data_IF_721222109075
#
_entry.id   IF_721222109075
#
_cell.length_a   1.000
_cell.length_b   1.000
_cell.length_c   1.000
_cell.angle_alpha   90.00
_cell.angle_beta   90.00
_cell.angle_gamma   90.00
#
_symmetry.space_group_name_H-M   'P 1'
#
loop_
_entity.id
_entity.type
_entity.pdbx_description
1 polymer ?
#
# COMPACT_ATOMS: atom_id res chain seq x y z
N UNK A 1 -1.39 -22.02 31.02
CA UNK A 1 0.46 -21.16 30.52
C UNK A 1 0.25 -21.80 29.15
N UNK A 2 0.72 -20.66 28.18
CA UNK A 2 1.03 -20.99 26.92
C UNK A 2 2.57 -21.47 26.26
N UNK A 3 3.04 -21.88 27.12
CA UNK A 3 4.71 -22.25 26.71
C UNK A 3 5.42 -21.98 25.78
N UNK A 4 5.36 -20.46 25.68
CA UNK A 4 6.09 -19.75 24.75
C UNK A 4 7.21 -18.91 25.05
N UNK A 5 8.26 -18.42 25.17
CA UNK A 5 9.08 -17.61 25.23
C UNK A 5 8.53 -15.86 25.63
N UNK A 6 9.44 -15.21 26.52
CA UNK A 6 8.71 -13.99 26.29
C UNK A 6 9.09 -13.17 25.82
N UNK A 7 10.10 -13.46 25.04
CA UNK A 7 10.86 -13.08 23.63
C UNK A 7 9.29 -13.03 22.08
N UNK A 8 9.26 -14.56 22.38
CA UNK A 8 8.06 -14.65 20.93
C UNK A 8 6.73 -13.93 21.52
N UNK A 9 6.48 -13.96 22.80
CA UNK A 9 5.12 -13.08 23.23
C UNK A 9 5.28 -11.97 23.37
N UNK A 10 6.32 -11.00 23.14
CA UNK A 10 6.65 -9.71 22.65
C UNK A 10 7.42 -9.14 21.34
N UNK A 11 7.48 -9.98 20.42
CA UNK A 11 7.58 -10.38 18.74
C UNK A 11 5.90 -10.13 18.24
N UNK A 12 5.00 -11.14 19.17
CA UNK A 12 3.44 -11.61 18.42
C UNK A 12 3.12 -10.25 19.24
N UNK A 13 3.11 -9.45 20.09
CA UNK A 13 2.23 -8.08 20.77
C UNK A 13 2.94 -7.28 19.96
N UNK A 14 3.68 -7.23 19.09
CA UNK A 14 4.53 -6.07 18.48
C UNK A 14 4.26 -6.23 17.52
N UNK A 15 3.70 -7.21 16.77
CA UNK A 15 3.02 -7.46 15.26
C UNK A 15 1.55 -6.93 15.31
N UNK A 16 0.92 -7.33 16.46
CA UNK A 16 -0.47 -7.12 17.02
C UNK A 16 -0.58 -5.74 17.13
N UNK A 17 0.14 -5.03 17.81
CA UNK A 17 0.20 -3.51 18.08
C UNK A 17 0.36 -3.04 16.31
N UNK A 18 1.58 -3.32 15.55
CA UNK A 18 1.83 -2.68 14.48
C UNK A 18 0.59 -2.90 13.38
N UNK A 19 -0.17 -4.11 13.62
CA UNK A 19 -1.31 -4.10 12.75
C UNK A 19 -2.62 -3.82 13.43
N UNK A 20 -2.84 -2.87 14.36
CA UNK A 20 -3.60 -2.28 14.94
C UNK A 20 -4.72 -2.91 15.82
N UNK A 21 -4.44 -4.07 15.87
CA UNK A 21 -5.46 -5.23 16.72
C UNK A 21 -5.06 -5.08 18.12
N UNK A 22 -4.03 -4.31 18.88
CA UNK A 22 -4.05 -3.92 19.69
C UNK A 22 -3.48 -2.66 20.25
N UNK A 23 -3.41 -1.64 21.17
CA UNK A 23 -3.27 -0.69 21.84
C UNK A 23 -2.37 -0.57 23.06
N UNK A 24 -1.32 -0.25 23.55
CA UNK A 24 -0.57 -0.21 24.43
C UNK A 24 -0.64 0.73 24.94
N UNK A 25 -0.40 0.93 26.32
CA UNK A 25 -0.81 2.67 27.28
C UNK A 25 0.32 1.56 28.10
N UNK A 26 1.18 3.00 28.28
CA UNK A 26 2.25 2.87 28.97
C UNK A 26 1.83 2.89 30.84
N UNK A 27 2.12 1.82 31.45
CA UNK A 27 1.30 2.21 33.16
C UNK A 27 -0.42 1.59 32.61
N UNK A 28 -0.96 1.40 31.95
CA UNK A 28 -2.04 1.35 32.12
C UNK A 28 -2.48 -0.28 30.87
N UNK A 29 -1.53 -0.51 30.39
CA UNK A 29 -1.88 -2.10 29.99
C UNK A 29 -2.21 -2.14 28.14
N UNK A 30 -2.53 -3.09 28.03
CA UNK A 30 -2.52 -3.80 26.66
C UNK A 30 -4.15 -3.83 26.11
N UNK A 31 -4.68 -3.05 25.52
CA UNK A 31 -6.02 -3.14 25.42
C UNK A 31 -6.52 -3.96 24.22
N UNK A 32 -7.70 -4.31 23.65
CA UNK A 32 -7.97 -4.78 22.43
C UNK A 32 -8.12 -3.43 21.60
N UNK A 33 -7.37 -3.09 20.13
CA UNK A 33 -8.05 -1.95 19.54
C UNK A 33 -9.57 -2.43 18.80
N UNK A 34 -10.11 -1.95 19.04
CA UNK A 34 -11.61 -2.43 18.62
C UNK A 34 -12.24 -0.87 18.48
N UNK A 35 -11.82 -0.05 17.24
CA UNK A 35 -12.95 0.94 16.93
C UNK A 35 -13.13 0.14 16.23
N UNK A 36 -14.42 0.15 16.01
CA UNK A 36 -15.75 -0.78 14.91
C UNK A 36 -15.75 0.76 14.07
N UNK A 37 -14.44 0.74 13.07
CA UNK A 37 -14.26 0.62 12.16
C UNK A 37 -15.89 0.68 11.04
N UNK A 38 -16.49 1.37 10.03
CA UNK A 38 -17.67 1.22 9.12
C UNK A 38 -16.70 0.32 8.18
N UNK A 39 -17.42 -0.98 7.31
CA UNK A 39 -16.88 -1.77 6.46
C UNK A 39 -16.11 -1.04 4.99
N UNK A 40 -14.80 -0.38 5.61
CA UNK A 40 -14.34 0.18 5.00
C UNK A 40 -13.03 -0.48 4.59
N UNK A 41 -12.14 0.00 3.25
CA UNK A 41 -10.90 -1.13 3.05
C UNK A 41 -10.14 0.50 3.70
N UNK A 42 -8.76 -0.19 4.42
CA UNK A 42 -7.70 0.47 5.36
C UNK A 42 -6.27 0.41 4.63
N UNK A 43 -6.07 0.75 3.79
CA UNK A 43 -4.85 0.96 3.02
C UNK A 43 -3.77 1.32 4.05
N UNK A 44 -2.17 0.34 4.15
CA UNK A 44 -1.31 1.19 4.29
C UNK A 44 -0.49 0.94 3.12
N UNK A 45 0.10 2.69 2.86
CA UNK A 45 1.15 2.91 2.02
C UNK A 45 2.46 2.72 2.04
N UNK A 46 2.83 1.94 3.28
CA UNK A 46 4.30 1.27 3.52
C UNK A 46 4.29 -0.16 2.76
N UNK A 47 3.61 -0.63 2.77
CA UNK A 47 3.27 -1.77 1.92
C UNK A 47 2.37 -1.87 0.57
N UNK A 48 2.73 -2.55 0.06
CA UNK A 48 1.98 -2.67 -0.99
C UNK A 48 1.45 -3.91 -1.20
N UNK A 49 0.18 -3.89 -0.87
CA UNK A 49 -1.37 -4.99 -0.63
C UNK A 49 -1.93 -5.27 -1.52
N UNK A 50 -2.70 -6.40 -1.85
CA UNK A 50 -3.53 -6.54 -2.97
C UNK A 50 -5.21 -5.95 -1.97
N UNK A 51 -5.99 -5.41 -2.73
CA UNK A 51 -7.43 -4.94 -1.69
C UNK A 51 -7.86 -6.37 -1.72
N UNK A 52 -7.77 -7.11 -2.31
CA UNK A 52 -8.71 -8.52 -2.09
C UNK A 52 -8.03 -9.30 -0.80
N UNK A 53 -6.33 -9.10 -0.10
CA UNK A 53 -6.15 -9.06 0.70
C UNK A 53 -6.56 -8.20 2.50
N UNK A 54 -6.77 -7.53 1.95
CA UNK A 54 -7.19 -6.13 2.59
C UNK A 54 -8.67 -6.54 3.38
N UNK A 55 -9.23 -6.91 2.04
CA UNK A 55 -10.92 -7.02 1.82
C UNK A 55 -11.31 -8.39 3.31
N UNK A 56 -10.26 -9.47 2.50
CA UNK A 56 -9.95 -10.61 3.67
C UNK A 56 -9.98 -10.30 4.91
N UNK A 57 -9.03 -9.48 5.27
CA UNK A 57 -8.99 -9.55 6.67
C UNK A 57 -9.53 -8.54 7.22
N UNK A 58 -10.42 -8.05 6.63
CA UNK A 58 -11.35 -6.76 7.58
C UNK A 58 -12.92 -7.76 6.83
N UNK A 59 -13.10 -8.83 6.79
CA UNK A 59 -14.42 -9.94 6.42
C UNK A 59 -15.26 -8.98 5.66
N UNK A 60 -14.41 -7.99 4.78
CA UNK A 60 -15.60 -7.36 3.44
C UNK A 60 -15.34 -8.03 2.09
N UNK A 61 -16.63 -8.51 1.72
CA UNK A 61 -16.60 -9.45 0.79
C UNK A 61 -17.02 -8.10 -0.32
N UNK A 62 -16.24 -8.32 -1.00
CA UNK A 62 -15.63 -7.79 -2.69
C UNK A 62 -16.04 -8.32 -3.91
N UNK A 63 -17.52 -7.96 -5.03
CA UNK A 63 -17.58 -8.27 -5.89
C UNK A 63 -17.26 -7.46 -7.06
N UNK A 64 -17.10 -8.01 -8.19
CA UNK A 64 -17.13 -7.34 -9.45
C UNK A 64 -18.42 -6.50 -10.23
N UNK A 65 -18.81 -5.79 -10.51
CA UNK A 65 -19.96 -5.57 -11.50
C UNK A 65 -20.13 -5.15 -12.97
N UNK A 66 -18.55 -4.38 -12.87
CA UNK A 66 -18.04 -4.52 -14.43
C UNK A 66 -17.01 -4.17 -14.66
N UNK A 67 -16.48 -5.54 -15.64
CA UNK A 67 -15.07 -5.97 -16.20
C UNK A 67 -15.07 -5.75 -17.31
N UNK A 68 -13.51 -5.22 -17.93
CA UNK A 68 -13.75 -5.15 -19.68
C UNK A 68 -12.47 -5.40 -19.30
N UNK A 69 -11.43 -6.14 -20.52
CA UNK A 69 -10.00 -6.53 -20.64
C UNK A 69 -9.77 -5.96 -22.18
N UNK A 70 -9.07 -4.87 -22.91
CA UNK A 70 -9.14 -4.92 -23.67
C UNK A 70 -7.32 -4.45 -23.99
N UNK A 71 -6.89 -4.79 -25.49
CA UNK A 71 -5.58 -4.54 -26.28
C UNK A 71 -5.88 -3.23 -26.53
N UNK A 72 -5.56 -2.20 -26.18
CA UNK A 72 -5.16 -1.06 -27.24
C UNK A 72 -3.95 -0.18 -26.90
N UNK A 73 -3.96 0.72 -28.21
CA UNK A 73 -2.39 1.52 -28.16
C UNK A 73 -2.76 2.60 -26.80
N UNK A 74 -1.56 2.79 -26.22
CA UNK A 74 -0.62 3.36 -25.07
C UNK A 74 -1.45 5.10 -25.15
N UNK A 75 -1.55 5.37 -24.08
CA UNK A 75 -1.24 7.10 -24.47
C UNK A 75 -0.15 7.65 -24.30
N UNK A 76 1.02 8.77 -24.28
CA UNK A 76 1.84 9.31 -23.93
C UNK A 76 1.98 9.61 -22.46
N UNK A 77 1.18 9.81 -21.93
CA UNK A 77 1.25 10.06 -20.37
C UNK A 77 1.75 8.98 -19.88
N UNK A 78 1.17 7.67 -19.87
CA UNK A 78 1.32 6.32 -19.12
C UNK A 78 2.51 5.98 -19.83
N UNK A 79 2.80 6.13 -21.02
CA UNK A 79 3.38 5.17 -22.37
C UNK A 79 5.09 5.73 -21.36
N UNK A 80 5.15 6.85 -21.04
CA UNK A 80 6.56 7.68 -20.84
C UNK A 80 6.57 7.40 -19.15
N UNK A 81 5.72 6.62 -18.67
CA UNK A 81 5.72 6.68 -16.94
C UNK A 81 6.45 4.80 -17.08
N UNK A 82 5.88 3.85 -18.20
CA UNK A 82 6.29 2.81 -18.66
C UNK A 82 7.49 2.38 -19.08
N UNK A 83 8.03 3.74 -20.05
CA UNK A 83 9.25 3.53 -20.76
C UNK A 83 8.47 3.10 -22.22
N UNK A 84 7.22 3.24 -22.75
CA UNK A 84 6.76 2.54 -23.72
C UNK A 84 6.72 3.77 -25.04
N UNK A 85 7.00 3.21 -26.19
CA UNK A 85 6.43 3.98 -27.16
C UNK A 85 5.14 4.35 -27.54
N UNK A 86 5.02 5.82 -27.83
CA UNK A 86 3.68 6.14 -28.03
C UNK A 86 2.98 4.93 -28.88
N UNK A 87 1.38 4.64 -28.38
CA UNK A 87 0.80 3.59 -29.46
C UNK A 87 1.32 2.33 -29.18
N UNK A 88 2.16 2.03 -28.48
CA UNK A 88 2.48 0.86 -27.88
C UNK A 88 1.01 -0.22 -27.72
N UNK A 89 0.78 -1.12 -28.08
CA UNK A 89 -0.18 -2.11 -27.66
C UNK A 89 0.02 -2.29 -25.85
N UNK A 90 -1.19 -2.70 -25.60
CA UNK A 90 -0.71 -2.75 -24.08
C UNK A 90 -2.59 -3.66 -23.75
N UNK A 91 -1.98 -3.97 -22.67
CA UNK A 91 -3.67 -4.90 -22.10
C UNK A 91 -3.95 -3.77 -20.80
N UNK A 92 -4.74 -3.44 -21.02
CA UNK A 92 -5.85 -2.69 -20.06
C UNK A 92 -7.30 -3.12 -19.72
N UNK A 93 -6.77 -3.21 -18.05
CA UNK A 93 -8.24 -3.71 -17.45
C UNK A 93 -8.86 -2.94 -16.68
N UNK A 94 -10.41 -2.47 -17.04
CA UNK A 94 -11.29 -2.32 -16.61
C UNK A 94 -11.58 -2.86 -15.46
N UNK A 95 -12.27 -2.01 -14.22
CA UNK A 95 -12.92 -2.99 -13.31
C UNK A 95 -13.62 -1.98 -12.25
N UNK A 96 -14.87 -2.46 -11.79
CA UNK A 96 -15.84 -1.65 -10.63
C UNK A 96 -15.88 -2.53 -9.41
N UNK A 97 -15.58 -1.97 -8.47
CA UNK A 97 -15.47 -3.26 -7.00
C UNK A 97 -16.98 -2.34 -6.78
N UNK A 98 -17.13 -3.74 -5.86
CA UNK A 98 -18.57 -3.06 -5.16
C UNK A 98 -18.91 -4.75 -3.58
N UNK A 99 -19.35 -3.85 -2.77
CA UNK A 99 -19.71 -4.27 -1.36
C UNK A 99 -20.92 -4.32 -1.46
N UNK A 100 -21.36 -5.12 -0.04
CA UNK A 100 -22.76 -5.17 -0.40
C UNK A 100 -23.20 -3.88 -0.21
N UNK A 101 -23.14 -2.84 0.57
CA UNK A 101 -23.10 -1.28 -0.10
C UNK A 101 -23.23 -0.31 -0.65
N UNK A 102 -22.90 -1.22 -2.32
CA UNK A 102 -23.07 -0.61 -3.37
C UNK A 102 -21.09 -0.18 -4.30
N UNK A 103 -21.07 0.49 -4.69
CA UNK A 103 -19.63 0.87 -5.87
C UNK A 103 -18.88 1.34 -4.43
N UNK A 104 -17.32 0.62 -4.81
CA UNK A 104 -16.54 1.17 -3.35
C UNK A 104 -15.55 1.67 -4.23
N UNK A 105 -14.78 1.19 -5.86
CA UNK A 105 -14.22 1.62 -6.13
C UNK A 105 -14.55 1.21 -7.87
N UNK A 106 -13.63 2.31 -8.76
CA UNK A 106 -13.31 2.03 -10.25
C UNK A 106 -12.12 1.93 -10.29
N UNK A 107 -11.37 0.97 -10.89
CA UNK A 107 -10.15 0.18 -11.14
C UNK A 107 -9.60 0.97 -12.52
N UNK A 108 -8.69 0.97 -13.06
CA UNK A 108 -8.07 0.93 -14.36
C UNK A 108 -6.56 0.62 -13.97
N UNK A 109 -6.31 -0.79 -14.71
CA UNK A 109 -5.07 -1.23 -14.88
C UNK A 109 -4.19 -1.20 -16.70
N UNK A 110 -2.48 -1.20 -16.53
CA UNK A 110 -2.16 -1.28 -17.67
C UNK A 110 -1.28 -1.99 -16.86
N UNK A 111 -0.70 -3.21 -17.60
CA UNK A 111 0.44 -4.08 -17.88
C UNK A 111 1.40 -3.81 -19.33
N UNK A 112 2.68 -3.87 -18.64
CA UNK A 112 3.70 -3.24 -19.71
C UNK A 112 3.48 -4.87 -20.79
N UNK A 113 4.03 -5.07 -22.18
CA UNK A 113 3.73 -5.71 -22.54
C UNK A 113 5.31 -7.03 -22.78
N UNK A 114 6.19 -6.97 -21.87
CA UNK A 114 6.86 -7.38 -21.29
C UNK A 114 6.42 -8.77 -20.15
N UNK A 115 4.97 -8.64 -20.09
CA UNK A 115 4.53 -9.48 -18.79
C UNK A 115 3.35 -10.51 -19.55
N UNK A 116 3.86 -11.25 -19.85
CA UNK A 116 3.08 -12.52 -20.35
C UNK A 116 1.78 -12.47 -19.59
N UNK A 117 0.62 -12.34 -19.91
CA UNK A 117 -0.51 -12.01 -18.91
C UNK A 117 -0.92 -13.86 -19.63
N UNK A 118 -2.02 -14.41 -18.42
CA UNK A 118 -2.53 -15.37 -18.59
C UNK A 118 -3.64 -15.04 -19.94
N UNK A 119 -3.90 -16.28 -20.61
CA UNK A 119 -5.05 -15.92 -21.77
C UNK A 119 -6.25 -15.46 -21.31
N UNK A 120 -6.76 -14.41 -21.95
CA UNK A 120 -8.21 -13.22 -21.84
C UNK A 120 -9.12 -13.98 -20.68
N UNK A 121 -9.52 -15.33 -20.96
CA UNK A 121 -10.76 -16.14 -20.49
C UNK A 121 -10.03 -16.82 -18.99
N UNK A 122 -8.85 -16.80 -18.65
CA UNK A 122 -8.31 -17.32 -17.54
C UNK A 122 -8.05 -15.90 -16.67
N UNK A 123 -7.46 -15.02 -17.41
CA UNK A 123 -7.14 -13.58 -16.37
C UNK A 123 -8.71 -13.44 -16.19
N UNK A 124 -9.29 -13.51 -16.67
CA UNK A 124 -11.21 -12.84 -16.60
C UNK A 124 -11.61 -13.57 -15.44
N UNK A 125 -11.44 -15.03 -15.43
CA UNK A 125 -11.71 -15.84 -14.17
C UNK A 125 -11.27 -15.35 -13.15
N UNK A 126 -10.11 -15.46 -13.09
CA UNK A 126 -9.33 -15.29 -11.77
C UNK A 126 -9.90 -13.86 -11.49
N UNK A 127 -9.20 -12.71 -11.94
CA UNK A 127 -9.87 -11.52 -11.46
C UNK A 127 -11.75 -11.28 -10.86
N UNK A 128 -12.46 -11.89 -11.63
CA UNK A 128 -13.94 -12.35 -11.17
C UNK A 128 -14.01 -13.34 -10.12
N UNK A 129 -12.79 -14.09 -9.91
CA UNK A 129 -12.87 -14.20 -8.40
C UNK A 129 -12.32 -13.70 -7.48
N UNK A 130 -12.06 -12.50 -7.87
CA UNK A 130 -11.84 -11.17 -6.51
C UNK A 130 -10.29 -11.29 -6.70
N UNK A 131 -9.72 -11.35 -7.44
CA UNK A 131 -8.18 -11.52 -7.35
C UNK A 131 -7.67 -9.97 -7.87
N UNK A 132 -6.88 -9.21 -7.57
CA UNK A 132 -5.89 -8.39 -8.10
C UNK A 132 -5.34 -8.09 -9.11
N UNK A 133 -4.85 -7.19 -10.02
CA UNK A 133 -3.82 -7.72 -11.29
C UNK A 133 -2.41 -7.49 -10.06
N UNK A 134 -2.17 -7.03 -9.00
CA UNK A 134 -1.19 -7.73 -8.34
C UNK A 134 -1.11 -9.54 -7.60
N UNK A 135 -1.72 -9.53 -7.89
CA UNK A 135 -2.38 -10.99 -7.21
C UNK A 135 -1.46 -12.22 -8.49
N UNK A 136 -2.40 -11.83 -9.27
CA UNK A 136 -1.73 -12.21 -10.91
C UNK A 136 -0.50 -11.83 -11.17
N UNK A 137 0.17 -11.09 -11.20
CA UNK A 137 1.82 -10.98 -11.08
C UNK A 137 2.77 -11.50 -9.83
N UNK A 138 2.16 -12.02 -8.99
CA UNK A 138 2.54 -12.38 -8.10
C UNK A 138 2.56 -13.96 -8.34
N UNK A 139 1.81 -14.46 -8.46
CA UNK A 139 1.28 -15.86 -8.99
C UNK A 139 2.20 -16.49 -10.55
N UNK A 140 1.97 -15.63 -11.29
CA UNK A 140 3.02 -15.42 -12.75
C UNK A 140 4.40 -15.13 -12.09
N UNK A 141 5.07 -15.16 -10.94
CA UNK A 141 6.51 -15.25 -10.46
C UNK A 141 6.49 -13.95 -10.91
N UNK A 142 6.46 -12.80 -11.03
CA UNK A 142 6.96 -11.83 -11.61
C UNK A 142 7.69 -11.31 -9.65
N UNK A 143 8.61 -11.00 -10.17
CA UNK A 143 10.00 -10.30 -9.05
C UNK A 143 9.17 -8.74 -8.59
N UNK A 144 8.55 -8.64 -7.48
CA UNK A 144 7.96 -7.23 -7.85
C UNK A 144 8.90 -6.58 -6.50
N UNK A 145 9.29 -5.37 -6.87
CA UNK A 145 10.29 -4.46 -5.54
C UNK A 145 9.55 -3.71 -4.92
N UNK A 146 8.89 -2.84 -5.42
CA UNK A 146 8.08 -1.73 -5.18
C UNK A 146 7.14 -0.91 -5.98
N UNK A 147 6.06 -0.11 -5.24
CA UNK A 147 5.48 0.75 -6.06
C UNK A 147 5.79 2.32 -5.81
N UNK A 148 5.61 3.09 -6.38
CA UNK A 148 5.71 4.23 -6.31
C UNK A 148 4.64 4.97 -6.08
N UNK A 149 3.21 5.12 -5.21
CA UNK A 149 1.76 5.24 -5.01
C UNK A 149 2.16 6.92 -4.85
N UNK A 150 0.89 7.55 -5.96
CA UNK A 150 0.52 8.81 -5.43
C UNK A 150 -0.87 8.94 -5.19
N UNK A 151 -0.94 9.79 -4.25
CA UNK A 151 -2.22 9.86 -3.40
C UNK A 151 -3.10 11.24 -3.89
N UNK A 152 -4.25 11.32 -4.13
CA UNK A 152 -4.69 12.62 -4.92
C UNK A 152 -5.92 12.90 -4.98
N UNK A 153 -7.06 14.09 -4.61
CA UNK A 153 -8.19 13.85 -4.42
C UNK A 153 -8.49 14.42 -5.76
N UNK A 154 -9.73 13.99 -6.12
CA UNK A 154 -10.06 14.32 -7.64
C UNK A 154 -11.83 14.58 -7.15
N UNK A 155 -12.28 15.82 -8.15
CA UNK A 155 -13.76 16.00 -8.07
C UNK A 155 -14.19 14.72 -9.10
N UNK A 156 -15.31 14.37 -9.37
CA UNK A 156 -15.64 13.31 -10.25
C UNK A 156 -17.57 14.37 -10.21
N UNK A 157 -17.80 13.74 -11.73
CA UNK A 157 -19.37 14.41 -11.56
C UNK A 157 -20.21 13.53 -11.88
N UNK A 158 -21.08 13.77 -12.15
CA UNK A 158 -22.29 12.12 -12.10
C UNK A 158 -22.29 12.00 -13.64
N UNK A 159 -21.76 12.65 -14.74
CA UNK A 159 -21.75 12.39 -16.29
C UNK A 159 -20.34 11.63 -16.55
N UNK A 160 -19.19 11.98 -16.01
CA UNK A 160 -17.98 11.05 -15.94
C UNK A 160 -18.43 9.54 -15.86
N UNK A 161 -17.76 9.09 -16.45
CA UNK A 161 -17.48 7.51 -16.45
C UNK A 161 -17.52 7.24 -15.22
N UNK A 162 -16.46 7.28 -14.34
CA UNK A 162 -16.30 7.04 -13.29
C UNK A 162 -17.70 7.45 -12.17
N UNK A 163 -18.05 8.66 -12.46
CA UNK A 163 -18.95 9.14 -11.71
C UNK A 163 -20.55 8.10 -11.77
N UNK A 164 -20.91 7.63 -12.82
CA UNK A 164 -21.85 6.77 -13.43
C UNK A 164 -21.12 5.32 -12.72
N UNK A 165 -20.39 4.97 -12.56
CA UNK A 165 -19.56 3.45 -12.23
C UNK A 165 -19.64 3.49 -10.59
N UNK A 166 -19.34 4.83 -9.97
CA UNK A 166 -19.46 4.77 -8.29
C UNK A 166 -21.14 5.50 -7.69
N UNK A 167 -21.51 5.33 -8.69
CA UNK A 167 -22.85 6.01 -8.56
C UNK A 167 -23.73 6.87 -8.12
N UNK A 168 -22.51 8.38 -8.20
CA UNK A 168 -22.29 9.38 -8.06
C UNK A 168 -23.67 10.62 -8.49
N UNK A 169 -24.50 10.98 -7.38
CA UNK A 169 -25.49 11.66 -7.97
C UNK A 169 -24.99 13.14 -8.30
N UNK A 170 -24.02 13.83 -7.93
CA UNK A 170 -23.98 15.31 -7.15
C UNK A 170 -21.74 15.37 -7.52
N UNK A 171 -21.55 16.59 -8.09
CA UNK A 171 -19.79 16.96 -7.79
C UNK A 171 -19.21 15.92 -6.76
N UNK A 172 -18.51 15.13 -6.63
CA UNK A 172 -17.92 14.36 -5.28
C UNK A 172 -16.79 14.26 -5.25
N UNK A 173 -15.75 14.70 -4.31
CA UNK A 173 -13.96 14.61 -4.13
C UNK A 173 -14.11 12.99 -3.67
N UNK A 174 -13.94 12.03 -4.63
CA UNK A 174 -12.99 10.90 -4.59
C UNK A 174 -11.57 10.64 -4.07
N UNK A 175 -11.17 9.81 -3.79
CA UNK A 175 -9.92 9.85 -3.74
C UNK A 175 -8.63 9.10 -4.91
N UNK A 176 -7.77 9.26 -5.22
CA UNK A 176 -7.54 8.94 -6.98
C UNK A 176 -5.57 8.02 -6.02
N UNK A 177 -5.91 7.27 -5.94
CA UNK A 177 -4.64 6.49 -6.02
C UNK A 177 -3.85 6.04 -7.70
N UNK A 178 -2.92 5.96 -7.50
CA UNK A 178 -2.58 6.49 -9.07
C UNK A 178 -0.77 5.55 -8.49
N UNK A 179 -0.59 4.53 -9.19
CA UNK A 179 0.45 3.55 -8.85
C UNK A 179 1.24 3.58 -10.04
N UNK A 180 3.16 3.10 -9.74
CA UNK A 180 3.55 2.57 -10.74
C UNK A 180 4.25 1.87 -10.10
N UNK A 181 4.71 0.43 -10.50
CA UNK A 181 4.92 -0.84 -10.30
C UNK A 181 5.85 -1.24 -10.69
N UNK A 182 7.28 -1.74 -10.18
CA UNK A 182 8.22 -2.05 -10.40
C UNK A 182 8.83 -2.94 -10.25
N UNK A 183 9.06 -3.68 -11.28
CA UNK A 183 10.01 -5.44 -10.50
C UNK A 183 11.59 -4.95 -10.03
N UNK A 184 12.01 -5.99 -10.14
CA UNK A 184 13.41 -6.47 -9.06
C UNK A 184 14.66 -5.72 -9.80
N UNK A 185 14.38 -5.58 -10.91
CA UNK A 185 15.47 -4.54 -11.96
C UNK A 185 15.27 -3.35 -12.55
N UNK A 186 14.25 -2.72 -11.64
CA UNK A 186 14.16 -0.78 -10.97
C UNK A 186 13.16 -0.54 -12.44
N UNK A 187 12.90 -1.70 -13.53
CA UNK A 187 12.41 -1.07 -14.68
C UNK A 187 10.53 -1.24 -14.21
N UNK A 188 9.75 -0.41 -14.86
CA UNK A 188 8.69 -0.05 -14.35
C UNK A 188 7.54 -1.24 -15.08
N UNK A 189 6.94 -2.03 -14.72
CA UNK A 189 6.41 -3.40 -15.51
C UNK A 189 4.73 -3.24 -15.32
N UNK A 190 3.87 -2.33 -14.46
CA UNK A 190 2.53 -2.04 -14.11
C UNK A 190 1.97 -0.80 -14.11
N UNK A 191 1.04 0.15 -14.59
CA UNK A 191 0.51 0.75 -14.11
C UNK A 191 -1.20 0.96 -13.62
N UNK A 192 -1.70 1.02 -12.46
CA UNK A 192 -2.89 1.30 -12.05
C UNK A 192 -3.13 2.95 -11.68
N UNK A 193 -4.89 2.91 -11.84
CA UNK A 193 -5.41 3.82 -11.32
C UNK A 193 -6.72 3.86 -10.67
N UNK A 194 -6.78 3.88 -9.39
CA UNK A 194 -7.65 3.45 -8.51
C UNK A 194 -8.39 4.83 -8.15
N UNK A 195 -9.58 5.02 -8.33
CA UNK A 195 -10.87 5.93 -7.32
C UNK A 195 -11.28 5.04 -6.74
N UNK A 196 -11.61 5.55 -5.89
CA UNK A 196 -12.12 5.02 -4.44
C UNK A 196 -13.67 6.06 -3.51
N UNK A 197 -14.54 5.84 -3.77
CA UNK A 197 -15.87 6.78 -3.64
C UNK A 197 -15.73 7.03 -1.66
N UNK A 198 -16.09 8.24 -1.75
CA UNK A 198 -15.81 8.57 -0.43
C UNK A 198 -16.06 7.37 1.10
N UNK A 199 -15.06 7.77 1.52
CA UNK A 199 -14.82 6.49 3.29
C UNK A 199 -15.18 5.00 3.13
N UNK A 200 -14.51 4.45 1.06
CA UNK A 200 -14.07 3.73 0.92
C UNK A 200 -12.90 3.01 1.30
N UNK A 201 -11.99 3.79 1.22
CA UNK A 201 -10.55 3.86 1.45
C UNK A 201 -10.37 4.39 2.87
N UNK A 202 -9.78 3.73 4.10
CA UNK A 202 -8.74 4.71 4.36
C UNK A 202 -7.50 4.49 4.21
N UNK A 203 -6.50 5.45 4.12
CA UNK A 203 -5.05 5.42 3.94
C UNK A 203 -4.39 5.92 5.03
N UNK A 204 -3.25 5.14 5.58
CA UNK A 204 -2.45 5.89 6.12
C UNK A 204 -0.80 5.00 6.10
N UNK A 205 -0.24 5.94 6.36
CA UNK A 205 1.17 5.83 6.65
C UNK A 205 2.09 5.37 8.25
N UNK A 206 2.83 4.42 8.66
CA UNK A 206 3.30 4.62 9.80
C UNK A 206 4.36 5.33 10.08
N UNK A 207 4.92 6.70 10.76
CA UNK A 207 5.41 7.61 10.58
C UNK A 207 6.68 7.40 11.34
N UNK A 208 8.13 6.47 11.42
CA UNK A 208 8.59 6.23 13.12
C UNK A 208 9.89 7.82 13.14
N UNK A 209 10.02 7.98 14.32
CA UNK A 209 10.93 9.16 14.69
C UNK A 209 12.16 8.62 14.85
N UNK A 210 13.17 8.06 13.56
CA UNK A 210 14.65 8.16 14.04
C UNK A 210 14.93 8.40 15.67
N UNK A 211 14.89 7.97 16.16
CA UNK A 211 15.78 8.56 17.48
C UNK A 211 17.16 8.80 17.27
N UNK A 212 17.34 9.80 17.65
CA UNK A 212 19.18 10.43 17.49
C UNK A 212 19.44 10.38 18.98
N UNK A 213 20.14 9.55 19.08
CA UNK A 213 20.64 8.87 19.60
C UNK A 213 21.76 9.67 20.10
N UNK A 214 21.65 10.89 21.18
CA UNK A 214 22.73 11.84 21.63
C UNK A 214 24.17 10.88 21.49
N UNK A 215 24.90 11.70 20.35
CA UNK A 215 26.25 10.94 21.04
C UNK A 215 26.68 11.30 22.52
N UNK A 216 27.42 10.54 23.19
CA UNK A 216 27.54 10.68 24.27
C UNK A 216 28.35 11.84 24.04
N UNK A 217 27.94 12.88 24.90
CA UNK A 217 29.39 13.78 25.40
C UNK A 217 30.36 13.54 25.89
N UNK A 218 31.34 13.78 24.99
CA UNK A 218 32.75 13.14 25.61
C UNK A 218 33.40 14.11 26.26
N UNK A 219 32.97 14.35 27.62
CA UNK A 219 33.86 15.28 28.52
C UNK A 219 35.27 14.68 28.63
N UNK A 220 35.78 15.58 27.60
CA UNK A 220 37.64 15.90 27.50
C UNK A 220 38.04 15.79 29.13
N UNK A 221 38.36 14.50 29.66
CA UNK A 221 39.29 14.05 31.26
C UNK A 221 40.18 15.49 30.90
N UNK A 222 40.06 16.27 31.72
CA UNK A 222 41.19 17.29 32.26
C UNK A 222 42.50 16.03 32.26
N UNK A 223 43.72 16.70 31.37
CA UNK A 223 44.72 15.82 31.73
C UNK A 223 45.33 16.73 32.71
N UNK A 224 45.28 16.03 34.06
CA UNK A 224 46.42 16.16 34.63
C UNK A 224 47.86 15.78 34.39
N UNK A 225 48.52 17.30 34.23
CA UNK A 225 49.47 17.42 34.16
C UNK A 225 50.90 17.05 34.94
N UNK A 226 52.14 16.33 34.65
CA UNK A 226 52.57 15.90 35.33
C UNK A 226 53.09 16.71 36.41
N UNK A 227 53.25 15.99 37.71
CA UNK A 227 53.46 16.26 38.87
C UNK A 227 54.96 16.76 39.25
N UNK A 228 55.41 18.19 39.14
CA UNK A 228 56.64 18.65 39.69
C UNK A 228 57.43 17.48 40.73
N UNK A 229 58.26 17.92 40.42
CA UNK A 229 59.40 16.85 41.36
C UNK A 229 59.58 18.10 42.73
N UNK A 230 59.38 17.37 43.77
CA UNK A 230 59.88 18.21 45.25
C UNK A 230 61.30 18.37 45.51
N UNK A 231 61.82 19.26 45.93
CA UNK A 231 63.48 19.65 45.78
C UNK A 231 63.77 18.27 47.08
N UNK A 232 65.33 18.08 47.35
CA UNK A 232 65.33 17.42 48.69
C UNK A 232 65.95 18.76 49.03
N UNK A 233 65.48 18.96 50.76
CA UNK A 233 66.43 19.76 51.78
C UNK A 233 67.65 18.88 51.78
N UNK A 234 68.68 19.55 51.77
CA UNK A 234 70.08 19.05 52.72
C UNK A 234 69.56 19.09 53.93
#
# INVERSE_FOLDING_TARGET
>A
MLGISRGTLRTALQRLEESGEIVRRQGSGTFVGRVAVPAHLEERLDRLEPYSSIARRRGVKLSLTRFEIEVRPIGPEVGGLLGLEPRTPVTTIFRVLVTAGGPVSVMFDITHPSIELPPGDRLRRELERGQMVLDVLTELGVSIAFARTRVMPRLVTPREQVGKALQISRPTAVLELEELIYAGGGEPIAYSRDLFAPGALDVHIMRSVESRVPEPIVTAAKSRGPARPRPRSR
#
